data_IF_756360401799
#
_entry.id   IF_756360401799
#
_cell.length_a   1.000
_cell.length_b   1.000
_cell.length_c   1.000
_cell.angle_alpha   90.00
_cell.angle_beta   90.00
_cell.angle_gamma   90.00
#
_symmetry.space_group_name_H-M   'P 1'
#
loop_
_entity.id
_entity.type
_entity.pdbx_description
1 polymer ?
#
# COMPACT_ATOMS: atom_id res chain seq x y z
N UNK A 1 -2.48 10.68 -7.95
CA UNK A 1 -1.94 9.42 -9.26
C UNK A 1 -1.54 8.46 -7.41
N UNK A 2 -1.66 8.52 -6.30
CA UNK A 2 -1.33 7.94 -5.96
C UNK A 2 -2.71 7.14 -5.46
N UNK A 3 -3.72 8.36 -5.06
CA UNK A 3 -5.30 7.75 -4.59
C UNK A 3 -6.01 6.74 -6.22
N UNK A 4 -5.33 6.26 -6.92
CA UNK A 4 -6.38 6.03 -8.68
C UNK A 4 -5.35 4.61 -8.12
N UNK A 5 -4.41 4.43 -7.85
CA UNK A 5 -3.76 3.17 -7.31
C UNK A 5 -4.10 2.66 -6.59
N UNK A 6 -4.36 3.30 -5.02
CA UNK A 6 -5.33 2.27 -4.16
C UNK A 6 -6.10 2.37 -4.58
N UNK A 7 -7.19 3.48 -5.50
CA UNK A 7 -8.63 2.84 -5.61
C UNK A 7 -8.70 1.61 -6.37
N UNK A 8 -7.78 1.24 -7.30
CA UNK A 8 -7.17 0.03 -7.83
C UNK A 8 -6.68 -1.12 -7.46
N UNK A 9 -6.02 -1.37 -6.62
CA UNK A 9 -6.20 -2.51 -5.48
C UNK A 9 -7.38 -2.31 -4.51
N UNK A 10 -8.09 -1.45 -4.11
CA UNK A 10 -9.48 -1.55 -3.53
C UNK A 10 -10.16 -2.52 -4.41
N UNK A 11 -10.39 -2.43 -5.87
CA UNK A 11 -11.51 -2.63 -7.01
C UNK A 11 -10.19 -4.14 -6.68
N UNK A 12 -9.45 -4.21 -6.80
CA UNK A 12 -8.74 -5.86 -6.36
C UNK A 12 -9.43 -6.65 -5.40
N UNK A 13 -9.04 -5.70 -4.61
CA UNK A 13 -9.45 -6.40 -3.08
C UNK A 13 -10.89 -7.15 -2.68
N UNK A 14 -11.84 -6.11 -3.19
CA UNK A 14 -13.41 -6.25 -3.73
C UNK A 14 -13.65 -7.57 -4.32
N UNK A 15 -12.81 -7.56 -5.66
CA UNK A 15 -12.83 -8.62 -6.56
C UNK A 15 -12.39 -10.30 -5.55
N UNK A 16 -11.47 -9.66 -5.18
CA UNK A 16 -11.19 -11.36 -4.38
C UNK A 16 -11.85 -11.56 -3.60
N UNK A 17 -12.44 -10.95 -2.89
CA UNK A 17 -13.90 -11.25 -1.81
C UNK A 17 -15.25 -11.90 -2.98
N UNK A 18 -15.29 -11.53 -3.99
CA UNK A 18 -16.37 -11.62 -4.91
C UNK A 18 -16.35 -13.02 -5.29
N UNK A 19 -14.85 -13.34 -5.48
CA UNK A 19 -14.22 -15.15 -5.56
C UNK A 19 -14.24 -15.54 -5.01
N UNK A 20 -14.36 -15.64 -3.52
CA UNK A 20 -14.79 -16.05 -1.52
C UNK A 20 -13.27 -16.02 -1.47
N UNK A 21 -12.00 -15.50 -1.68
CA UNK A 21 -11.29 -15.48 -1.23
C UNK A 21 -10.77 -14.33 -0.18
N UNK A 22 -11.37 -14.67 1.00
CA UNK A 22 -11.39 -13.77 2.27
C UNK A 22 -10.39 -13.61 2.87
N UNK A 23 -8.90 -14.88 3.17
CA UNK A 23 -7.85 -14.84 4.10
C UNK A 23 -6.66 -14.07 3.35
N UNK A 24 -6.92 -13.04 2.45
CA UNK A 24 -6.49 -11.81 1.90
C UNK A 24 -6.53 -10.57 2.70
N UNK A 25 -5.51 -9.77 3.10
CA UNK A 25 -5.52 -8.47 3.63
C UNK A 25 -5.03 -7.61 3.05
N UNK A 26 -5.37 -6.11 3.05
CA UNK A 26 -4.55 -5.46 2.12
C UNK A 26 -4.84 -4.21 3.13
N UNK A 27 -3.50 -3.22 3.19
CA UNK A 27 -3.82 -2.03 4.05
C UNK A 27 -3.00 -0.89 3.91
N UNK A 28 -3.36 0.45 3.42
CA UNK A 28 -2.73 1.64 3.04
C UNK A 28 -1.82 2.15 4.06
N UNK A 29 -0.70 2.44 4.10
CA UNK A 29 0.16 2.96 5.48
C UNK A 29 1.06 4.36 4.57
N UNK A 30 0.16 5.71 5.19
CA UNK A 30 0.90 6.28 5.22
C UNK A 30 2.06 7.10 5.39
N UNK A 31 3.33 7.47 4.69
CA UNK A 31 4.93 7.59 5.45
C UNK A 31 4.55 8.88 6.30
N UNK A 32 5.38 9.31 7.54
CA UNK A 32 5.49 10.02 8.34
C UNK A 32 5.57 11.59 7.39
N UNK A 33 5.98 11.78 6.49
CA UNK A 33 6.28 12.91 6.00
C UNK A 33 5.23 13.62 5.25
N UNK A 34 4.23 12.63 4.97
CA UNK A 34 2.57 12.93 4.56
C UNK A 34 1.79 13.20 5.59
N UNK A 35 2.13 12.87 6.94
CA UNK A 35 1.48 13.16 8.15
C UNK A 35 0.28 14.38 7.90
N UNK A 36 0.74 15.63 7.01
CA UNK A 36 0.54 16.38 7.22
C UNK A 36 -0.59 16.84 5.92
N UNK A 37 -0.92 16.00 5.17
CA UNK A 37 -1.48 15.76 4.16
C UNK A 37 -2.69 15.27 4.22
N UNK A 38 -4.18 15.52 3.92
CA UNK A 38 -5.37 14.91 3.81
C UNK A 38 -5.22 13.64 3.72
N UNK A 39 -5.73 12.70 4.45
CA UNK A 39 -5.65 11.32 4.41
C UNK A 39 -7.16 11.06 3.70
N UNK A 40 -8.23 12.06 3.88
CA UNK A 40 -9.32 11.59 2.80
C UNK A 40 -9.36 11.81 1.42
N UNK A 41 -8.24 12.31 0.99
CA UNK A 41 -8.30 12.21 -0.75
C UNK A 41 -8.11 10.50 -0.85
N UNK A 42 -7.09 10.24 0.00
CA UNK A 42 -7.03 8.50 -0.24
C UNK A 42 -8.00 7.73 -0.13
N UNK A 43 -8.69 7.81 1.26
CA UNK A 43 -9.59 6.65 1.26
C UNK A 43 -10.89 6.71 0.58
N UNK A 44 -11.08 7.80 -0.75
CA UNK A 44 -12.30 8.52 -1.36
C UNK A 44 -11.81 7.85 -2.40
N UNK A 45 -13.15 7.08 -2.83
CA UNK A 45 -13.05 6.72 -4.42
C UNK A 45 -13.31 8.02 -5.57
N UNK A 46 -14.05 8.74 -5.16
CA UNK A 46 -14.52 9.95 -6.11
C UNK A 46 -12.69 10.93 -6.29
N UNK A 47 -12.54 10.81 -7.29
CA UNK A 47 -11.14 11.47 -7.57
C UNK A 47 -11.25 12.91 -7.83
N UNK A 48 -12.37 13.69 -7.58
CA UNK A 48 -12.29 14.90 -8.10
C UNK A 48 -12.98 15.84 -6.59
N UNK A 49 -13.35 14.65 -6.22
CA UNK A 49 -13.62 15.91 -4.46
C UNK A 49 -13.84 14.72 -3.20
N UNK A 50 -12.62 15.27 -2.69
CA UNK A 50 -11.91 14.33 -1.42
C UNK A 50 -12.68 15.17 -0.40
N UNK A 51 -13.26 16.37 -0.72
CA UNK A 51 -14.51 16.73 0.46
C UNK A 51 -15.79 16.23 0.75
N UNK A 52 -15.82 15.60 0.08
CA UNK A 52 -17.72 14.38 0.38
C UNK A 52 -17.58 13.14 -0.89
N UNK A 53 -16.28 12.72 0.26
CA UNK A 53 -16.65 11.61 -0.18
C UNK A 53 -18.24 10.41 0.21
N UNK A 54 -18.44 9.89 -1.09
CA UNK A 54 -19.88 9.33 -0.90
C UNK A 54 -19.78 8.09 -0.94
N UNK A 55 -18.48 7.73 -1.49
CA UNK A 55 -17.83 5.96 -1.14
C UNK A 55 -16.40 5.79 -0.72
N UNK A 56 -16.29 5.11 0.14
CA UNK A 56 -15.27 4.93 0.93
C UNK A 56 -14.77 3.67 0.51
N UNK A 57 -13.30 3.59 0.37
CA UNK A 57 -12.35 2.54 -0.07
C UNK A 57 -12.14 1.56 1.27
N UNK A 58 -13.03 0.31 0.82
CA UNK A 58 -13.09 -0.56 2.18
C UNK A 58 -11.58 -1.32 2.54
N UNK A 59 -10.45 -1.26 1.64
CA UNK A 59 -8.98 -1.16 2.09
C UNK A 59 -8.50 -0.05 3.39
N UNK A 60 -8.51 -0.40 4.68
CA UNK A 60 -7.84 0.35 5.33
C UNK A 60 -6.52 1.41 5.40
N UNK A 61 -6.72 2.68 6.07
CA UNK A 61 -5.63 3.37 5.37
C UNK A 61 -5.26 3.45 6.93
N UNK A 62 -3.76 3.81 7.52
CA UNK A 62 -3.08 4.30 8.62
C UNK A 62 -1.88 4.94 8.25
N UNK A 63 -1.55 5.71 9.54
CA UNK A 63 -0.74 6.65 9.83
C UNK A 63 1.05 6.41 9.86
N UNK A 64 1.55 6.16 9.56
CA UNK A 64 3.07 5.93 10.16
C UNK A 64 3.55 6.81 11.00
N UNK A 65 4.12 6.50 12.16
CA UNK A 65 4.70 7.60 12.85
C UNK A 65 6.18 7.25 12.85
N UNK A 66 6.63 8.35 13.63
CA UNK A 66 7.77 8.34 14.07
C UNK A 66 8.39 9.00 15.64
N UNK A 67 8.38 7.75 16.29
CA UNK A 67 7.97 8.11 17.44
C UNK A 67 9.68 8.66 18.51
N UNK A 68 10.46 8.81 17.42
CA UNK A 68 11.76 9.27 17.56
C UNK A 68 12.59 8.05 18.75
N UNK A 69 12.21 7.38 18.57
CA UNK A 69 12.93 5.17 18.79
C UNK A 69 13.70 4.95 17.65
N UNK A 70 15.12 5.11 18.48
CA UNK A 70 16.31 4.12 17.61
C UNK A 70 15.14 2.90 17.00
N UNK A 71 14.82 3.11 15.88
CA UNK A 71 14.52 1.50 15.17
C UNK A 71 15.50 0.68 14.89
N UNK A 72 15.37 -0.51 15.31
CA UNK A 72 16.08 -1.57 14.79
C UNK A 72 15.52 -1.89 13.45
N UNK A 73 16.63 -2.33 12.27
CA UNK A 73 16.50 -3.38 11.18
C UNK A 73 16.25 -4.44 11.51
N UNK A 74 16.18 -5.03 10.75
CA UNK A 74 16.06 -7.10 10.68
C UNK A 74 17.57 -7.56 10.93
N UNK A 75 18.68 -6.45 11.12
CA UNK A 75 19.59 -7.54 12.09
C UNK A 75 19.80 -6.75 13.08
N UNK A 76 18.58 -6.36 13.70
CA UNK A 76 19.31 -5.09 15.17
C UNK A 76 20.44 -4.25 14.86
N UNK A 77 20.44 -3.56 13.75
CA UNK A 77 20.96 -2.72 13.95
C UNK A 77 20.37 -1.32 13.93
N UNK A 78 20.66 -0.31 14.02
CA UNK A 78 20.27 1.21 14.36
C UNK A 78 19.90 1.47 12.97
N UNK A 79 18.41 1.98 12.41
CA UNK A 79 18.32 2.27 11.17
C UNK A 79 18.93 3.80 10.77
N UNK A 80 19.53 4.05 10.11
CA UNK A 80 20.02 4.90 9.92
C UNK A 80 19.85 6.37 10.43
N UNK A 81 20.58 7.32 11.14
CA UNK A 81 20.19 8.48 11.61
C UNK A 81 19.46 9.52 11.09
N UNK A 82 19.24 8.69 10.06
CA UNK A 82 18.04 9.83 8.92
C UNK A 82 16.94 9.18 8.74
N UNK A 83 16.32 8.84 9.96
CA UNK A 83 14.83 8.59 9.89
C UNK A 83 13.74 9.55 9.54
N UNK A 84 13.90 9.67 8.29
CA UNK A 84 12.89 11.07 8.07
C UNK A 84 11.52 10.41 7.43
N UNK A 85 11.02 9.21 6.74
CA UNK A 85 10.20 8.96 6.62
C UNK A 85 9.33 8.02 7.57
N UNK A 86 9.24 7.93 8.90
CA UNK A 86 8.74 7.28 10.07
C UNK A 86 8.92 5.56 10.24
N UNK A 87 9.17 5.01 11.04
CA UNK A 87 9.42 3.69 11.58
C UNK A 87 8.90 2.63 10.50
N UNK A 88 7.94 2.64 10.29
CA UNK A 88 7.26 1.44 8.97
C UNK A 88 7.92 1.38 7.62
N UNK A 89 8.47 2.82 7.37
CA UNK A 89 9.04 3.19 6.08
C UNK A 89 10.52 2.64 6.26
N UNK A 90 11.09 3.33 7.01
CA UNK A 90 12.52 2.54 7.25
C UNK A 90 13.28 1.39 7.65
N UNK A 91 12.19 0.72 8.56
CA UNK A 91 12.03 -1.07 8.15
C UNK A 91 12.06 -1.60 7.36
N UNK A 92 11.12 -1.39 6.70
CA UNK A 92 10.61 -2.08 5.00
C UNK A 92 11.26 -1.50 4.07
N UNK A 93 12.23 -0.20 3.90
CA UNK A 93 12.79 0.48 3.13
C UNK A 93 11.96 0.83 2.05
N UNK A 94 10.79 1.32 2.14
CA UNK A 94 10.15 1.45 1.14
C UNK A 94 10.01 2.92 0.83
N UNK A 95 9.93 2.99 -0.69
CA UNK A 95 9.53 4.45 -0.85
C UNK A 95 7.84 4.82 -1.32
N UNK A 96 7.49 6.05 -1.62
CA UNK A 96 6.01 6.17 -2.34
C UNK A 96 5.65 5.34 -3.09
N UNK A 97 4.64 4.94 -3.52
CA UNK A 97 3.67 3.65 -4.09
C UNK A 97 4.31 2.35 -3.69
N UNK A 98 5.10 1.64 -3.32
CA UNK A 98 5.67 0.64 -3.06
C UNK A 98 4.57 -0.17 -2.34
N UNK A 99 4.26 -1.27 -3.03
CA UNK A 99 3.29 -2.35 -2.90
C UNK A 99 4.40 -3.23 -1.89
N UNK A 100 3.91 -3.71 -0.79
CA UNK A 100 4.80 -4.94 -0.17
C UNK A 100 3.59 -6.21 0.04
N UNK A 101 3.87 -7.15 -0.97
CA UNK A 101 3.18 -8.60 -0.90
C UNK A 101 3.93 -9.82 0.15
N UNK A 102 3.54 -9.81 1.10
CA UNK A 102 3.78 -10.53 2.26
C UNK A 102 3.00 -11.82 2.58
N UNK A 103 3.40 -13.33 2.23
CA UNK A 103 2.91 -14.95 3.15
C UNK A 103 2.39 -14.54 4.01
N UNK A 104 1.67 -15.55 4.41
CA UNK A 104 1.11 -16.12 5.91
C UNK A 104 2.08 -15.92 6.78
N UNK A 105 3.74 -16.59 6.54
CA UNK A 105 4.17 -15.93 7.65
C UNK A 105 4.69 -15.11 7.88
N UNK A 106 4.55 -13.79 6.66
CA UNK A 106 4.80 -12.18 7.17
C UNK A 106 6.32 -12.33 6.37
N UNK A 107 6.37 -13.14 5.16
CA UNK A 107 7.90 -13.22 4.87
C UNK A 107 7.92 -12.25 3.25
N UNK A 108 8.37 -11.44 3.42
CA UNK A 108 8.46 -10.18 1.96
C UNK A 108 8.46 -11.45 0.51
N UNK A 109 7.05 -11.41 -0.12
CA UNK A 109 7.25 -12.41 -1.39
C UNK A 109 7.92 -11.33 -2.88
N UNK A 110 6.83 -10.53 -2.83
CA UNK A 110 7.45 -8.80 -3.94
C UNK A 110 7.32 -7.73 -3.37
N UNK A 111 8.31 -6.42 -3.97
CA UNK A 111 8.18 -5.27 -3.75
C UNK A 111 7.70 -4.55 -4.87
N UNK A 112 6.88 -3.55 -5.26
CA UNK A 112 6.38 -3.72 -6.79
C UNK A 112 6.32 -2.22 -6.67
N UNK A 113 7.18 -1.03 -6.81
CA UNK A 113 6.85 0.79 -7.41
C UNK A 113 5.92 0.82 -8.10
N UNK A 114 4.68 1.15 -7.75
CA UNK A 114 3.58 1.01 -8.64
C UNK A 114 3.43 2.35 -9.51
N UNK A 115 4.53 2.55 -9.32
CA UNK A 115 4.38 4.15 -10.47
C UNK A 115 4.89 3.62 -11.86
N UNK A 116 6.04 2.48 -11.68
CA UNK A 116 6.39 2.03 -12.75
C UNK A 116 5.35 1.08 -13.38
N UNK A 117 4.98 0.79 -12.27
CA UNK A 117 4.02 -0.84 -12.54
C UNK A 117 2.73 -0.44 -12.30
N UNK A 118 2.14 0.30 -12.98
CA UNK A 118 0.77 0.94 -13.21
C UNK A 118 -0.27 -0.47 -12.75
N UNK A 119 -1.05 -0.79 -12.03
CA UNK A 119 -2.07 -1.45 -11.88
C UNK A 119 -3.28 -1.29 -12.26
N UNK A 120 -3.44 -0.21 -12.74
CA UNK A 120 -4.97 -0.38 -13.98
C UNK A 120 -5.20 -1.12 -15.23
N UNK A 121 -6.23 -2.12 -14.77
CA UNK A 121 -6.08 -2.88 -15.77
C UNK A 121 -6.47 -2.52 -17.25
N UNK A 122 -6.39 -0.95 -17.25
CA UNK A 122 -6.44 -0.49 -18.68
C UNK A 122 -5.25 -0.19 -19.02
N UNK A 123 -4.08 -0.03 -18.22
CA UNK A 123 -3.20 0.03 -18.62
C UNK A 123 -2.12 -1.07 -19.06
N UNK A 124 -1.61 -1.07 -19.65
CA UNK A 124 -0.30 -2.10 -20.50
C UNK A 124 -1.30 -3.27 -20.52
N UNK A 125 -2.54 -3.19 -21.37
CA UNK A 125 -3.40 -4.36 -21.62
C UNK A 125 -3.65 -5.49 -20.07
N UNK A 126 -3.91 -4.45 -19.17
CA UNK A 126 -3.66 -5.44 -17.98
C UNK A 126 -3.05 -6.49 -17.24
N UNK A 127 -1.86 -6.33 -17.71
CA UNK A 127 -1.00 -7.10 -17.43
C UNK A 127 -0.09 -6.75 -16.23
N UNK A 128 0.16 -5.86 -16.08
CA UNK A 128 0.68 -5.12 -14.23
C UNK A 128 -0.72 -5.64 -13.49
N UNK A 129 -1.77 -5.31 -14.02
CA UNK A 129 -2.93 -6.12 -12.77
C UNK A 129 -3.40 -7.63 -12.77
N UNK A 130 -2.80 -8.42 -13.84
CA UNK A 130 -2.86 -9.71 -13.66
C UNK A 130 -1.71 -10.13 -12.77
N UNK A 131 -0.36 -9.60 -12.91
CA UNK A 131 0.77 -9.81 -12.33
C UNK A 131 0.77 -10.04 -11.07
N UNK A 132 0.31 -8.64 -10.50
CA UNK A 132 -0.02 -8.17 -8.94
C UNK A 132 -1.08 -9.14 -7.98
N UNK A 133 -1.99 -9.36 -9.02
CA UNK A 133 -3.29 -10.58 -8.83
C UNK A 133 -2.47 -11.86 -8.65
N UNK A 134 -1.93 -12.43 -9.53
CA UNK A 134 -1.17 -13.45 -9.23
C UNK A 134 -0.04 -13.87 -8.45
N UNK A 135 0.62 -12.51 -8.18
CA UNK A 135 1.71 -12.73 -6.96
C UNK A 135 0.87 -12.86 -5.36
N UNK A 136 -0.15 -11.82 -5.52
CA UNK A 136 -1.12 -12.00 -3.85
C UNK A 136 -1.64 -13.07 -3.91
N UNK A 137 -2.13 -13.73 -5.13
CA UNK A 137 -2.88 -15.14 -4.98
C UNK A 137 -1.77 -16.53 -4.59
N UNK A 138 -0.62 -16.39 -5.17
CA UNK A 138 0.49 -17.62 -4.89
C UNK A 138 1.45 -17.30 -3.15
N UNK A 139 1.01 -15.54 -2.76
CA UNK A 139 1.53 -15.68 -1.68
C UNK A 139 0.71 -16.42 -0.46
N UNK A 140 -0.45 -16.79 -0.99
CA UNK A 140 -1.53 -17.40 -0.17
C UNK A 140 -0.85 -18.89 0.91
#
# INVERSE_FOLDING_TARGET
MCRARFGVLNDLYLELLNEGIDDVKFMGINGFNYSNHSFNCMICDDLENCSNCDNINTIPWTQDLDDGQNCLDQNQELCEPNDENGDVWDIWNVILRDLIILDREGKLVAKINLTYNNPDPTSTCGENYDTIKNLILNAR
#
